data_IF_516551071447
#
_entry.id   IF_516551071447
#
_cell.length_a   1.000
_cell.length_b   1.000
_cell.length_c   1.000
_cell.angle_alpha   90.00
_cell.angle_beta   90.00
_cell.angle_gamma   90.00
#
_symmetry.space_group_name_H-M   'P 1'
#
loop_
_entity.id
_entity.type
_entity.pdbx_description
1 polymer ?
#
# COMPACT_ATOMS: atom_id res chain seq x y z
N UNK A 1 -5.16 -7.30 -21.57
CA UNK A 1 -6.28 -8.29 -20.47
C UNK A 1 -6.08 -9.43 -21.16
N UNK A 2 -5.67 -10.63 -20.03
CA UNK A 2 -5.90 -12.05 -20.25
C UNK A 2 -7.02 -12.80 -20.30
N UNK A 3 -7.75 -13.73 -20.96
CA UNK A 3 -8.42 -14.88 -20.62
C UNK A 3 -8.43 -15.93 -20.85
N UNK A 4 -9.39 -17.06 -20.34
CA UNK A 4 -8.88 -18.53 -20.22
C UNK A 4 -8.78 -19.59 -19.22
N UNK A 5 -8.34 -20.29 -19.62
CA UNK A 5 -7.90 -21.04 -18.44
C UNK A 5 -7.07 -20.99 -17.54
N UNK A 6 -6.85 -19.60 -17.00
CA UNK A 6 -5.60 -18.83 -16.44
C UNK A 6 -4.86 -19.99 -15.15
N UNK A 7 -6.29 -20.33 -14.22
CA UNK A 7 -5.49 -20.45 -12.98
C UNK A 7 -5.48 -22.43 -13.13
N UNK A 8 -6.59 -22.98 -13.77
CA UNK A 8 -6.15 -24.19 -13.83
C UNK A 8 -5.18 -24.58 -14.62
N UNK A 9 -4.55 -24.07 -15.49
CA UNK A 9 -3.32 -24.23 -16.17
C UNK A 9 -2.17 -23.83 -15.87
N UNK A 10 -2.31 -22.82 -14.68
CA UNK A 10 -1.24 -21.72 -14.34
C UNK A 10 -0.42 -21.15 -14.83
N UNK A 11 -1.13 -20.57 -16.25
CA UNK A 11 -0.82 -19.50 -17.41
C UNK A 11 -0.49 -17.91 -16.46
N UNK A 12 -1.67 -17.74 -15.84
CA UNK A 12 -1.19 -16.17 -14.98
C UNK A 12 0.11 -16.17 -14.46
N UNK A 13 0.36 -17.62 -13.54
CA UNK A 13 1.95 -17.38 -12.88
C UNK A 13 3.03 -17.16 -14.07
N UNK A 14 3.16 -17.96 -15.09
CA UNK A 14 3.85 -18.06 -16.52
C UNK A 14 3.94 -16.96 -16.47
N UNK A 15 2.86 -15.82 -16.83
CA UNK A 15 2.61 -14.58 -17.35
C UNK A 15 3.49 -13.87 -16.42
N UNK A 16 3.36 -13.59 -14.99
CA UNK A 16 3.89 -12.69 -13.89
C UNK A 16 5.22 -12.85 -14.22
N UNK A 17 5.80 -14.40 -13.77
CA UNK A 17 7.15 -14.54 -13.61
C UNK A 17 7.79 -13.91 -14.85
N UNK A 18 7.09 -14.01 -16.33
CA UNK A 18 7.82 -13.50 -18.24
C UNK A 18 8.33 -12.12 -17.45
N UNK A 19 6.94 -11.13 -16.99
CA UNK A 19 7.30 -9.87 -16.75
C UNK A 19 8.01 -9.44 -15.59
N UNK A 20 8.26 -10.24 -14.81
CA UNK A 20 9.08 -10.25 -13.44
C UNK A 20 10.75 -10.32 -14.08
N UNK A 21 11.13 -11.75 -14.68
CA UNK A 21 12.30 -11.99 -15.50
C UNK A 21 12.59 -11.07 -16.48
N UNK A 22 11.90 -10.13 -17.18
CA UNK A 22 12.64 -9.33 -18.05
C UNK A 22 12.63 -7.82 -17.14
N UNK A 23 12.59 -7.88 -15.88
CA UNK A 23 12.52 -6.34 -15.01
C UNK A 23 11.05 -5.12 -15.04
N UNK A 24 10.21 -6.16 -15.70
CA UNK A 24 8.84 -5.40 -15.52
C UNK A 24 8.41 -5.23 -14.14
N UNK A 25 7.35 -3.99 -14.30
CA UNK A 25 6.43 -4.25 -12.64
C UNK A 25 5.10 -4.51 -13.38
N UNK A 26 4.22 -5.04 -12.39
CA UNK A 26 2.63 -5.39 -13.16
C UNK A 26 1.62 -4.92 -12.22
N UNK A 27 0.88 -4.51 -12.21
CA UNK A 27 -0.75 -4.55 -11.32
C UNK A 27 -1.58 -5.30 -11.58
N UNK A 28 -2.60 -6.04 -11.35
CA UNK A 28 -3.54 -6.89 -11.08
C UNK A 28 -4.45 -6.05 -11.15
N UNK A 29 -5.09 -5.66 -11.84
CA UNK A 29 -6.15 -4.36 -11.89
C UNK A 29 -7.70 -5.30 -11.76
N UNK A 30 -7.83 -6.75 -12.42
CA UNK A 30 -9.04 -6.70 -12.04
C UNK A 30 -8.91 -8.71 -12.73
N UNK A 31 -9.21 -9.64 -11.50
CA UNK A 31 -9.13 -10.77 -11.59
C UNK A 31 -10.42 -11.77 -11.49
N UNK A 32 -11.05 -11.84 -11.83
CA UNK A 32 -12.57 -12.95 -11.74
C UNK A 32 -12.32 -14.72 -12.30
N UNK A 33 -12.40 -15.34 -11.24
CA UNK A 33 -12.02 -16.60 -11.00
C UNK A 33 -13.28 -17.59 -11.63
N UNK A 34 -12.72 -18.16 -12.87
CA UNK A 34 -13.97 -19.40 -12.76
C UNK A 34 -14.31 -20.33 -12.30
N UNK A 35 -16.02 -20.58 -12.14
CA UNK A 35 -16.53 -21.58 -11.03
C UNK A 35 -16.25 -22.79 -11.46
N UNK A 36 -15.34 -23.17 -12.13
CA UNK A 36 -15.19 -24.69 -12.13
C UNK A 36 -14.24 -25.10 -12.93
N UNK A 37 -13.47 -26.02 -13.42
CA UNK A 37 -12.19 -26.43 -13.99
C UNK A 37 -12.51 -26.17 -15.76
N UNK A 38 -13.71 -26.25 -15.82
CA UNK A 38 -14.07 -25.81 -17.76
C UNK A 38 -14.66 -24.63 -17.68
N UNK A 39 -14.58 -23.42 -16.39
CA UNK A 39 -14.78 -22.16 -16.95
C UNK A 39 -13.67 -21.26 -17.08
N UNK A 40 -13.90 -20.24 -17.99
CA UNK A 40 -12.58 -19.40 -18.53
C UNK A 40 -12.95 -18.41 -17.30
N UNK A 41 -11.62 -17.99 -16.81
CA UNK A 41 -10.79 -17.36 -16.02
C UNK A 41 -10.66 -15.85 -17.10
N UNK A 42 -10.64 -14.49 -15.72
CA UNK A 42 -10.60 -13.73 -16.99
C UNK A 42 -9.44 -12.79 -16.16
N UNK A 43 -8.70 -12.04 -16.51
CA UNK A 43 -7.77 -10.91 -15.84
C UNK A 43 -7.31 -9.82 -16.58
N UNK A 44 -7.15 -8.59 -15.86
CA UNK A 44 -6.62 -6.85 -16.30
C UNK A 44 -5.32 -7.19 -15.96
N UNK A 45 -4.37 -7.03 -16.56
CA UNK A 45 -2.81 -6.55 -16.20
C UNK A 45 -2.58 -5.25 -16.67
N UNK A 46 -2.22 -4.41 -15.84
CA UNK A 46 -1.12 -3.18 -16.22
C UNK A 46 0.23 -3.74 -15.64
N UNK A 47 1.20 -3.41 -17.25
CA UNK A 47 2.38 -3.40 -17.10
C UNK A 47 3.41 -2.37 -17.39
N UNK A 48 4.31 -2.21 -16.60
CA UNK A 48 5.27 -1.22 -16.36
C UNK A 48 7.06 -1.58 -16.57
N UNK A 49 7.37 -0.74 -17.45
CA UNK A 49 8.74 -1.24 -17.42
C UNK A 49 9.75 0.49 -17.91
N UNK A 50 10.82 0.31 -17.34
CA UNK A 50 11.81 1.69 -16.96
C UNK A 50 11.98 1.92 -18.45
N UNK A 51 12.46 1.01 -19.18
CA UNK A 51 12.44 1.33 -21.01
C UNK A 51 11.62 0.90 -21.73
N UNK A 52 10.88 1.44 -23.01
CA UNK A 52 10.42 0.85 -24.08
C UNK A 52 10.59 -0.30 -24.88
N UNK A 53 11.73 -0.37 -24.59
CA UNK A 53 12.56 -1.55 -25.19
C UNK A 53 12.60 -2.79 -24.10
N UNK A 54 12.54 -2.59 -23.01
CA UNK A 54 11.74 -3.77 -22.01
C UNK A 54 10.24 -3.94 -21.97
N UNK A 55 9.57 -2.95 -22.39
CA UNK A 55 7.99 -3.31 -22.40
C UNK A 55 7.28 -4.09 -23.83
N UNK A 56 8.16 -3.72 -24.84
CA UNK A 56 8.18 -4.37 -26.05
C UNK A 56 8.48 -5.53 -25.95
N UNK A 57 10.04 -6.54 -24.96
CA UNK A 57 9.91 -7.75 -24.86
C UNK A 57 8.91 -8.16 -24.11
N UNK A 58 8.40 -7.82 -23.11
CA UNK A 58 7.27 -8.23 -22.01
C UNK A 58 6.05 -8.33 -22.97
N UNK A 59 5.72 -7.17 -24.19
CA UNK A 59 4.58 -7.56 -25.16
C UNK A 59 5.13 -8.87 -25.89
N UNK A 60 5.80 -8.94 -26.46
CA UNK A 60 6.24 -10.13 -27.50
C UNK A 60 6.15 -11.57 -25.69
N UNK A 61 6.33 -11.05 -24.85
CA UNK A 61 7.27 -12.56 -24.37
C UNK A 61 5.13 -13.00 -24.03
N UNK A 62 4.23 -11.65 -23.10
CA UNK A 62 2.81 -12.42 -23.60
C UNK A 62 1.92 -12.78 -24.51
N UNK A 63 2.34 -12.39 -25.79
CA UNK A 63 1.84 -12.49 -27.04
C UNK A 63 1.96 -13.90 -27.60
N UNK A 64 2.99 -14.60 -27.03
CA UNK A 64 3.78 -15.90 -27.52
C UNK A 64 3.33 -16.88 -26.39
N UNK A 65 2.79 -16.15 -25.30
CA UNK A 65 2.18 -17.38 -24.53
C UNK A 65 0.69 -17.46 -24.79
N UNK A 66 0.03 -16.25 -25.22
CA UNK A 66 -1.62 -16.24 -25.58
C UNK A 66 -1.38 -16.79 -27.34
N UNK A 67 -0.87 -17.39 -28.00
CA UNK A 67 -0.42 -17.98 -29.48
C UNK A 67 0.63 -18.46 -29.41
N UNK A 68 0.81 -19.74 -29.09
CA UNK A 68 1.96 -20.80 -29.32
C UNK A 68 1.59 -21.19 -30.70
N UNK A 69 2.35 -20.66 -31.62
CA UNK A 69 2.31 -20.99 -32.95
C UNK A 69 3.10 -22.44 -33.44
N UNK A 70 1.71 -23.18 -33.96
CA UNK A 70 2.08 -24.62 -34.39
C UNK A 70 3.00 -24.56 -35.22
N UNK A 71 4.09 -24.63 -35.20
CA UNK A 71 5.64 -25.21 -35.78
C UNK A 71 6.68 -25.69 -34.59
N UNK A 72 6.50 -27.38 -35.29
CA UNK A 72 7.37 -28.16 -34.86
C UNK A 72 7.39 -28.81 -33.25
N UNK A 73 6.29 -30.42 -33.25
CA UNK A 73 6.98 -31.51 -33.28
C UNK A 73 5.77 -32.35 -33.55
N UNK A 74 6.28 -33.24 -34.82
CA UNK A 74 4.81 -34.58 -34.88
C UNK A 74 5.13 -35.82 -33.77
N UNK A 75 4.01 -36.15 -33.17
CA UNK A 75 3.90 -37.17 -32.05
C UNK A 75 4.29 -36.75 -30.86
N UNK A 76 3.24 -36.33 -30.43
CA UNK A 76 2.57 -36.11 -29.32
C UNK A 76 0.84 -36.34 -29.07
N UNK A 77 0.29 -36.95 -28.18
CA UNK A 77 -1.22 -37.01 -28.19
C UNK A 77 -1.72 -35.43 -27.55
N UNK A 78 -2.65 -35.29 -28.38
CA UNK A 78 -3.62 -33.35 -28.08
C UNK A 78 -3.26 -33.17 -26.82
N UNK A 79 -2.30 -32.05 -26.75
CA UNK A 79 -2.16 -31.06 -25.49
C UNK A 79 -3.37 -29.97 -25.92
N UNK A 80 -4.83 -30.10 -25.59
CA UNK A 80 -5.74 -29.41 -25.59
C UNK A 80 -5.24 -27.93 -25.71
N UNK A 81 -5.34 -27.36 -26.69
CA UNK A 81 -5.20 -25.85 -26.92
C UNK A 81 -5.05 -24.61 -26.02
N UNK A 82 -4.02 -24.82 -25.33
CA UNK A 82 -3.98 -23.35 -24.46
C UNK A 82 -4.13 -21.95 -24.81
N UNK A 83 -5.39 -22.36 -25.38
CA UNK A 83 -5.83 -20.92 -26.12
C UNK A 83 -6.56 -19.54 -25.07
N UNK A 84 -5.67 -18.91 -24.83
CA UNK A 84 -5.45 -17.37 -23.91
C UNK A 84 -5.80 -16.69 -25.24
N UNK A 85 -7.03 -15.52 -25.05
CA UNK A 85 -6.82 -14.15 -25.13
C UNK A 85 -6.03 -12.81 -24.68
N UNK A 86 -5.13 -12.99 -25.45
CA UNK A 86 -4.52 -11.15 -25.15
C UNK A 86 -5.22 -9.76 -26.20
N UNK A 87 -5.66 -8.93 -25.44
CA UNK A 87 -5.85 -8.04 -25.75
C UNK A 87 -5.14 -6.66 -24.91
N UNK A 88 -3.79 -6.35 -25.90
CA UNK A 88 -3.08 -5.00 -25.72
C UNK A 88 -3.56 -3.42 -26.07
N UNK A 89 -4.08 -3.15 -25.17
CA UNK A 89 -4.31 -1.65 -24.96
C UNK A 89 -3.09 -0.88 -25.00
N UNK A 90 -3.23 0.46 -25.71
CA UNK A 90 -1.88 1.30 -24.99
C UNK A 90 -2.97 2.11 -24.74
N UNK A 91 -2.40 1.78 -23.27
CA UNK A 91 -2.69 3.28 -21.83
C UNK A 91 -1.82 4.50 -22.33
N UNK A 92 -3.29 5.08 -23.73
CA UNK A 92 -2.03 6.28 -23.73
C UNK A 92 -2.05 7.36 -22.77
N UNK A 93 -1.31 7.89 -22.32
CA UNK A 93 -1.83 8.89 -21.40
C UNK A 93 -2.78 9.70 -22.22
N UNK A 94 -4.53 9.59 -21.91
CA UNK A 94 -5.40 10.24 -22.52
C UNK A 94 -4.94 11.73 -21.64
N UNK A 95 -5.19 12.83 -23.00
CA UNK A 95 -5.13 13.74 -23.28
C UNK A 95 -5.47 14.74 -21.96
N UNK A 96 -4.60 15.72 -21.53
CA UNK A 96 -5.13 16.74 -20.52
C UNK A 96 -6.04 17.19 -20.73
N UNK A 97 -7.05 16.62 -20.09
CA UNK A 97 -8.21 16.76 -19.32
C UNK A 97 -6.93 17.65 -18.30
N UNK A 98 -6.19 19.16 -18.06
CA UNK A 98 -6.00 20.20 -16.90
C UNK A 98 -5.39 18.95 -15.86
N UNK A 99 -4.50 18.64 -15.27
CA UNK A 99 -4.63 17.09 -14.42
C UNK A 99 -5.57 17.49 -13.16
N UNK A 100 -6.53 16.87 -13.00
CA UNK A 100 -7.19 17.26 -11.59
C UNK A 100 -6.58 16.33 -10.82
N UNK A 101 -5.90 17.68 -10.20
CA UNK A 101 -4.63 17.27 -9.81
C UNK A 101 -4.54 16.14 -8.92
N UNK A 102 -3.80 14.70 -9.42
CA UNK A 102 -3.50 13.91 -9.09
C UNK A 102 -2.63 14.12 -7.62
N UNK A 103 -4.16 14.86 -6.52
CA UNK A 103 -3.73 14.93 -5.11
C UNK A 103 -3.08 13.81 -4.89
N UNK A 104 -1.41 13.73 -4.91
CA UNK A 104 -0.23 12.85 -3.69
C UNK A 104 -0.98 12.23 -2.70
N UNK A 105 -1.29 11.01 -3.45
CA UNK A 105 -2.84 10.47 -1.75
C UNK A 105 -1.93 9.87 -0.62
N UNK A 106 -2.06 10.84 0.19
CA UNK A 106 -1.39 11.04 1.58
C UNK A 106 -1.35 8.84 1.99
N UNK A 107 -0.23 8.31 2.07
CA UNK A 107 -0.23 7.10 2.47
C UNK A 107 -0.03 6.79 4.15
N UNK A 108 -0.82 6.27 5.02
CA UNK A 108 -0.90 6.30 6.48
C UNK A 108 -0.60 4.39 6.48
N UNK A 109 0.21 3.98 7.59
CA UNK A 109 0.36 2.67 7.74
C UNK A 109 0.19 2.55 9.07
N UNK A 110 -1.18 2.30 10.01
CA UNK A 110 -0.95 1.60 11.22
C UNK A 110 -0.34 0.53 11.23
N UNK A 111 0.93 0.37 11.98
CA UNK A 111 1.07 -0.82 12.78
C UNK A 111 0.42 -1.55 14.38
N UNK A 112 -0.01 -2.48 14.14
CA UNK A 112 -0.82 -3.06 15.51
C UNK A 112 -2.31 -3.44 14.99
N UNK A 113 -2.74 -4.19 15.45
CA UNK A 113 -4.52 -4.17 15.51
C UNK A 113 -5.33 -4.56 16.67
N UNK A 114 -4.40 -3.72 17.89
CA UNK A 114 -4.56 -3.46 19.20
C UNK A 114 -6.67 -2.72 19.20
N UNK A 115 -6.64 -2.55 20.47
CA UNK A 115 -7.86 -1.79 20.83
C UNK A 115 -7.57 -0.29 20.77
N UNK A 116 -7.03 0.05 20.15
CA UNK A 116 -6.37 1.78 20.30
C UNK A 116 -6.61 2.24 18.01
N UNK A 117 -6.29 0.97 17.70
CA UNK A 117 -6.27 0.65 16.43
C UNK A 117 -7.49 1.10 15.21
N UNK A 118 -8.50 0.53 15.89
CA UNK A 118 -9.79 0.60 15.41
C UNK A 118 -10.20 2.40 15.47
N UNK A 119 -10.50 3.11 16.70
CA UNK A 119 -10.86 4.30 16.43
C UNK A 119 -10.01 5.42 15.81
N UNK A 120 -8.16 5.28 15.55
CA UNK A 120 -7.49 5.61 14.75
C UNK A 120 -7.91 5.38 13.19
N UNK A 121 -8.22 4.60 12.99
CA UNK A 121 -8.57 3.77 11.44
C UNK A 121 -9.89 4.28 10.91
N UNK A 122 -10.95 4.45 11.84
CA UNK A 122 -12.12 5.16 11.39
C UNK A 122 -11.89 6.56 11.32
N UNK A 123 -10.95 7.23 12.04
CA UNK A 123 -10.70 8.45 12.23
C UNK A 123 -10.21 9.12 10.85
N UNK A 124 -8.85 8.32 10.82
CA UNK A 124 -8.42 8.37 9.03
C UNK A 124 -8.93 8.37 7.92
N UNK A 125 -9.98 7.58 7.84
CA UNK A 125 -11.00 6.95 6.69
C UNK A 125 -12.01 7.71 6.91
N UNK A 126 -12.48 8.78 7.94
CA UNK A 126 -13.20 9.77 7.65
C UNK A 126 -12.86 10.75 7.53
N UNK A 127 -11.61 11.29 7.65
CA UNK A 127 -10.73 12.33 6.82
C UNK A 127 -10.99 13.02 5.81
N UNK A 128 -11.68 12.08 4.34
CA UNK A 128 -12.41 12.58 3.52
C UNK A 128 -13.73 13.52 3.64
N UNK A 129 -14.05 12.73 4.26
CA UNK A 129 -15.25 13.19 4.49
C UNK A 129 -15.45 14.93 5.92
N UNK A 130 -14.24 14.03 6.20
CA UNK A 130 -14.09 15.67 7.36
C UNK A 130 -14.05 17.12 6.84
N UNK A 131 -13.27 17.09 5.81
CA UNK A 131 -12.94 18.20 4.91
C UNK A 131 -14.13 19.48 4.74
N UNK A 132 -15.55 19.10 4.79
CA UNK A 132 -16.91 19.93 5.14
C UNK A 132 -16.74 20.88 6.62
N UNK A 133 -16.13 19.85 7.23
CA UNK A 133 -16.07 20.90 8.95
C UNK A 133 -15.26 21.74 9.09
N UNK A 134 -15.93 22.84 9.90
CA UNK A 134 -15.33 24.63 9.99
C UNK A 134 -13.87 24.25 10.45
N UNK A 135 -13.73 23.46 11.81
CA UNK A 135 -12.62 23.30 12.47
C UNK A 135 -11.00 23.03 11.19
N UNK A 136 -11.69 21.70 10.59
CA UNK A 136 -10.58 21.03 9.38
C UNK A 136 -10.25 22.45 8.75
N UNK A 137 -10.93 23.26 8.45
CA UNK A 137 -10.58 24.13 7.06
C UNK A 137 -10.02 25.54 7.59
N UNK A 138 -10.17 25.78 8.94
CA UNK A 138 -9.67 26.82 9.74
C UNK A 138 -7.86 25.99 9.72
N UNK A 139 -7.40 24.91 10.23
CA UNK A 139 -6.10 24.62 10.96
C UNK A 139 -5.29 23.89 9.54
N UNK A 140 -6.19 23.30 8.75
CA UNK A 140 -5.31 22.59 8.06
C UNK A 140 -5.36 22.89 6.09
N UNK A 141 -6.11 23.99 5.81
CA UNK A 141 -6.33 24.65 4.48
C UNK A 141 -7.70 23.92 3.88
N UNK A 142 -8.40 24.54 3.10
CA UNK A 142 -9.89 23.42 2.58
C UNK A 142 -9.35 22.91 1.72
N UNK A 143 -8.49 21.97 1.31
CA UNK A 143 -8.06 21.35 0.34
C UNK A 143 -8.68 19.80 0.94
N UNK A 144 -9.72 19.41 -0.17
CA UNK A 144 -9.97 17.65 0.11
C UNK A 144 -8.11 16.33 -0.47
N UNK A 145 -8.29 16.01 1.16
CA UNK A 145 -6.79 15.23 0.75
C UNK A 145 -7.61 13.91 0.73
N UNK A 146 -7.17 13.13 0.03
CA UNK A 146 -7.50 11.48 0.12
C UNK A 146 -6.31 10.73 0.84
N UNK A 147 -7.15 10.31 1.80
CA UNK A 147 -5.90 9.53 2.60
C UNK A 147 -5.63 8.21 2.31
N UNK A 148 -5.07 7.58 1.89
CA UNK A 148 -5.01 5.94 2.27
C UNK A 148 -4.70 5.34 3.38
N UNK A 149 -5.82 4.36 3.80
CA UNK A 149 -5.08 3.80 5.29
C UNK A 149 -4.84 2.42 5.26
N UNK A 150 -3.93 1.99 5.66
CA UNK A 150 -3.78 0.71 6.19
C UNK A 150 -3.42 0.02 7.30
N UNK A 151 -4.00 -0.92 7.78
CA UNK A 151 -3.71 -1.61 9.20
C UNK A 151 -2.98 -2.89 8.92
N UNK A 152 -1.65 -3.13 9.61
CA UNK A 152 -1.13 -3.91 9.64
C UNK A 152 -0.93 -4.71 10.92
N UNK A 153 -0.78 -5.90 10.87
CA UNK A 153 -0.41 -6.66 12.39
C UNK A 153 0.02 -7.92 11.93
N UNK A 154 0.73 -8.53 13.17
CA UNK A 154 1.32 -9.94 12.97
C UNK A 154 0.16 -11.08 12.76
N UNK A 155 -0.70 -11.33 12.57
CA UNK A 155 -2.25 -11.58 12.61
C UNK A 155 -3.10 -11.13 11.48
N UNK A 156 -3.13 -11.87 10.47
CA UNK A 156 -3.90 -11.12 9.17
C UNK A 156 -5.68 -10.77 9.92
N UNK A 157 -5.91 -11.85 11.07
CA UNK A 157 -7.19 -12.14 11.26
C UNK A 157 -7.71 -10.84 11.92
N UNK A 158 -6.90 -10.62 12.90
CA UNK A 158 -6.60 -9.29 13.74
C UNK A 158 -7.02 -8.00 12.62
N UNK A 159 -5.65 -8.21 12.03
CA UNK A 159 -6.29 -6.52 11.16
C UNK A 159 -7.74 -6.54 10.52
N UNK A 160 -7.80 -7.95 10.01
CA UNK A 160 -9.46 -8.00 9.10
C UNK A 160 -10.74 -7.74 9.95
N UNK A 161 -10.38 -8.08 11.28
CA UNK A 161 -11.36 -7.69 12.47
C UNK A 161 -11.62 -6.40 13.06
N UNK A 162 -10.27 -5.89 12.86
CA UNK A 162 -9.82 -4.44 13.32
C UNK A 162 -10.45 -3.43 12.34
N UNK A 163 -10.67 -3.66 11.01
CA UNK A 163 -11.02 -2.93 9.81
C UNK A 163 -12.64 -3.63 9.81
N UNK A 164 -13.18 -3.75 10.41
CA UNK A 164 -14.54 -4.56 9.86
C UNK A 164 -15.31 -3.28 9.89
N UNK A 165 -16.02 -3.26 8.69
CA UNK A 165 -16.89 -2.12 8.44
C UNK A 165 -16.58 -0.63 7.91
N UNK A 166 -14.95 -0.73 7.26
CA UNK A 166 -14.26 -0.22 7.18
C UNK A 166 -13.69 -0.01 5.60
N UNK A 167 -14.40 0.16 4.79
CA UNK A 167 -14.46 -0.64 3.04
C UNK A 167 -13.05 0.00 2.64
N UNK A 168 -13.14 1.43 3.08
CA UNK A 168 -11.54 1.99 2.42
C UNK A 168 -10.26 2.08 2.99
N UNK A 169 -10.09 1.07 4.07
CA UNK A 169 -9.43 0.66 4.81
C UNK A 169 -8.49 -0.72 4.44
N UNK A 170 -7.32 -0.99 4.46
CA UNK A 170 -6.98 -1.87 3.70
C UNK A 170 -6.28 -2.61 4.96
N UNK A 171 -6.16 -4.23 4.89
CA UNK A 171 -5.86 -5.00 6.27
C UNK A 171 -4.70 -5.66 5.97
N UNK A 172 -3.49 -5.70 6.17
CA UNK A 172 -2.30 -6.30 5.86
C UNK A 172 -1.59 -7.18 6.95
N UNK A 173 -1.21 -8.30 6.24
CA UNK A 173 -0.47 -9.20 7.75
C UNK A 173 1.27 -8.76 7.28
N UNK A 174 1.72 -8.40 8.27
CA UNK A 174 3.15 -8.03 8.61
C UNK A 174 4.28 -8.40 9.72
N UNK A 175 5.08 -8.56 9.79
CA UNK A 175 5.95 -9.22 11.02
C UNK A 175 7.07 -7.37 10.42
N UNK A 176 6.75 -6.85 12.13
CA UNK A 176 8.11 -5.51 12.18
C UNK A 176 9.31 -5.37 11.55
N UNK A 177 9.45 -7.00 11.29
CA UNK A 177 11.17 -7.20 11.07
C UNK A 177 11.59 -7.40 9.82
N UNK A 178 9.85 -7.42 9.13
CA UNK A 178 10.14 -7.46 7.79
C UNK A 178 9.25 -6.29 6.89
N UNK A 179 9.46 -5.52 7.43
CA UNK A 179 8.20 -4.16 7.22
C UNK A 179 8.69 -3.24 6.00
N UNK A 180 10.07 -3.02 5.82
CA UNK A 180 11.02 -2.61 4.16
C UNK A 180 9.97 -2.26 3.26
N UNK A 181 9.45 -3.50 2.98
CA UNK A 181 8.91 -3.36 1.15
C UNK A 181 7.47 -2.55 1.34
N UNK A 182 6.56 -2.99 2.64
CA UNK A 182 5.34 -2.06 3.14
C UNK A 182 5.71 -0.42 3.16
N UNK A 183 6.69 -0.06 3.90
CA UNK A 183 7.05 0.85 4.34
C UNK A 183 7.21 1.83 3.37
N UNK A 184 8.40 1.07 2.08
CA UNK A 184 8.25 1.94 0.81
C UNK A 184 7.38 2.98 0.24
N UNK A 185 5.94 2.06 0.29
CA UNK A 185 4.88 2.58 -0.39
C UNK A 185 3.74 4.09 0.68
N UNK A 186 4.68 4.18 2.02
CA UNK A 186 3.92 4.51 2.58
C UNK A 186 4.62 6.20 2.58
N UNK A 187 3.23 7.18 3.36
CA UNK A 187 4.35 8.31 3.75
C UNK A 187 4.45 8.52 5.00
N UNK A 188 3.41 7.87 6.12
CA UNK A 188 3.38 8.01 7.67
C UNK A 188 3.37 6.51 7.92
N UNK A 189 4.04 6.11 8.96
CA UNK A 189 3.84 5.67 10.04
C UNK A 189 3.02 5.50 11.51
N UNK A 190 1.89 5.32 11.86
CA UNK A 190 1.50 5.29 12.72
C UNK A 190 2.03 3.85 13.48
N UNK A 191 2.91 4.22 14.89
CA UNK A 191 3.03 2.54 15.61
C UNK A 191 2.24 2.84 16.58
N UNK A 192 0.87 1.73 16.79
CA UNK A 192 0.42 1.47 17.89
C UNK A 192 0.69 0.12 19.18
N UNK A 193 2.02 -0.60 18.29
CA UNK A 193 2.34 -1.31 18.77
C UNK A 193 3.10 -1.63 20.44
N UNK A 194 3.64 -2.39 21.21
CA UNK A 194 4.56 -1.99 22.10
C UNK A 194 5.57 -1.20 22.09
N UNK A 195 5.69 -0.89 23.48
CA UNK A 195 6.89 0.39 23.37
C UNK A 195 8.09 0.07 22.97
N UNK A 196 8.55 -1.05 23.23
CA UNK A 196 9.74 -2.22 22.82
C UNK A 196 10.12 -2.60 21.68
N UNK A 197 9.15 -1.96 20.35
CA UNK A 197 9.17 -2.18 19.58
C UNK A 197 9.63 -0.78 18.68
N UNK A 198 9.15 0.37 19.08
CA UNK A 198 9.72 1.65 18.46
C UNK A 198 11.04 2.07 18.19
N UNK A 199 11.80 1.87 18.77
CA UNK A 199 13.26 1.87 18.37
C UNK A 199 13.53 1.22 16.58
N UNK A 200 13.06 0.17 16.55
CA UNK A 200 13.34 -0.75 15.80
C UNK A 200 12.78 -0.02 14.36
N UNK A 201 10.78 0.33 14.36
CA UNK A 201 10.52 0.60 13.83
C UNK A 201 11.13 2.08 13.41
N UNK A 202 11.65 3.26 14.53
CA UNK A 202 12.16 4.61 14.25
C UNK A 202 13.49 4.22 12.82
N UNK A 203 14.19 3.27 13.30
CA UNK A 203 15.37 3.12 12.53
C UNK A 203 14.90 2.82 11.03
N UNK A 204 14.04 1.35 10.69
CA UNK A 204 13.82 1.75 9.63
C UNK A 204 12.75 2.75 8.97
N UNK A 205 12.05 3.81 9.46
CA UNK A 205 11.58 5.16 8.95
C UNK A 205 12.23 5.87 8.74
N UNK A 206 13.90 5.99 9.46
CA UNK A 206 14.54 6.81 9.32
C UNK A 206 15.23 6.70 7.75
N UNK A 207 15.81 5.40 7.65
CA UNK A 207 16.64 4.52 6.51
C UNK A 207 15.83 5.09 5.66
N UNK A 208 14.39 4.49 5.37
CA UNK A 208 13.40 5.01 4.09
C UNK A 208 12.76 6.09 4.00
N UNK A 209 13.30 7.32 4.96
CA UNK A 209 12.82 8.81 4.84
C UNK A 209 11.44 8.75 5.00
N UNK A 210 10.55 8.18 6.54
CA UNK A 210 9.22 8.12 6.52
C UNK A 210 8.91 8.49 7.75
N UNK A 211 8.01 9.28 7.46
CA UNK A 211 7.42 9.77 9.25
C UNK A 211 6.73 8.97 10.23
N UNK A 212 7.12 8.99 11.34
CA UNK A 212 6.63 8.74 12.70
C UNK A 212 5.56 8.93 13.43
N UNK A 213 4.78 7.94 14.06
CA UNK A 213 4.14 8.93 15.26
C UNK A 213 4.02 7.75 15.96
N UNK A 214 3.81 7.59 17.48
CA UNK A 214 3.92 6.92 18.79
C UNK A 214 2.97 7.07 19.67
N UNK A 215 2.31 6.67 20.41
CA UNK A 215 1.67 6.69 21.20
C UNK A 215 1.93 6.33 22.88
N UNK A 216 3.05 6.65 22.79
CA UNK A 216 4.28 5.78 23.86
C UNK A 216 4.70 7.24 24.52
N UNK A 217 5.80 6.83 25.35
CA UNK A 217 6.60 7.59 25.90
C UNK A 217 7.58 7.19 25.60
N UNK A 218 8.58 8.70 25.05
CA UNK A 218 9.94 8.26 24.07
C UNK A 218 11.01 7.77 25.07
N UNK A 219 11.74 7.00 24.92
CA UNK A 219 12.88 6.23 25.78
C UNK A 219 14.17 7.12 25.40
N UNK A 220 15.00 6.68 26.16
CA UNK A 220 16.55 7.09 25.62
C UNK A 220 16.81 6.38 23.97
N UNK A 221 17.03 5.00 23.64
CA UNK A 221 16.82 4.60 22.67
C UNK A 221 16.84 5.41 21.79
N UNK A 222 15.07 6.03 21.27
CA UNK A 222 14.58 6.45 20.55
C UNK A 222 14.71 8.49 20.37
N UNK A 223 15.00 8.48 21.73
CA UNK A 223 15.76 9.60 21.75
C UNK A 223 16.93 9.89 21.28
N UNK A 224 17.98 9.33 21.02
CA UNK A 224 19.69 8.74 20.41
C UNK A 224 19.29 9.03 18.77
N UNK A 225 18.05 8.96 18.83
CA UNK A 225 17.81 8.82 16.90
C UNK A 225 17.59 10.22 16.68
N UNK A 226 16.97 11.27 17.16
CA UNK A 226 16.94 12.60 16.70
C UNK A 226 17.30 13.40 16.05
N UNK A 227 19.26 13.35 16.26
CA UNK A 227 19.87 13.76 15.16
C UNK A 227 19.57 12.91 13.87
N UNK A 228 19.68 11.54 13.57
CA UNK A 228 19.23 11.11 12.51
C UNK A 228 18.06 11.37 11.00
N UNK A 229 17.25 11.44 12.51
CA UNK A 229 15.69 11.91 11.95
C UNK A 229 16.03 12.93 11.49
N UNK A 230 16.57 14.28 12.06
CA UNK A 230 16.81 15.71 11.16
C UNK A 230 17.79 15.70 10.04
N UNK A 231 19.05 14.79 9.96
CA UNK A 231 19.64 14.48 8.88
C UNK A 231 18.84 14.01 7.68
N UNK A 232 18.02 12.58 8.49
CA UNK A 232 16.91 11.96 7.18
C UNK A 232 15.68 13.40 6.55
N UNK A 233 15.46 14.53 7.11
CA UNK A 233 14.62 14.66 6.75
C UNK A 233 13.17 14.63 7.23
N UNK A 234 12.98 13.52 8.39
CA UNK A 234 11.90 13.11 8.77
C UNK A 234 11.43 13.79 10.29
N UNK A 235 9.96 13.81 10.49
CA UNK A 235 9.90 13.74 12.10
C UNK A 235 8.91 12.66 12.24
N UNK A 236 9.62 12.60 13.97
CA UNK A 236 9.18 11.08 14.41
C UNK A 236 8.42 12.10 15.93
N UNK A 237 7.14 11.52 15.66
CA UNK A 237 6.48 12.30 17.13
C UNK A 237 6.09 11.16 18.10
N UNK A 238 6.48 11.11 19.05
CA UNK A 238 6.07 10.55 20.32
C UNK A 238 4.67 11.29 21.32
N UNK A 239 4.34 10.40 22.10
CA UNK A 239 3.70 10.50 23.22
C UNK A 239 2.23 11.26 22.38
N UNK A 240 1.80 10.57 21.83
CA UNK A 240 0.57 11.51 20.79
C UNK A 240 -0.74 10.37 21.49
N UNK A 241 -0.82 9.94 22.74
CA UNK A 241 -2.00 9.43 22.99
C UNK A 241 -2.59 10.16 24.33
N UNK A 242 -3.38 9.55 25.47
CA UNK A 242 -4.18 10.28 26.52
C UNK A 242 -3.03 10.75 27.03
N UNK A 243 -2.23 9.66 27.83
CA UNK A 243 -1.23 9.63 28.93
C UNK A 243 -0.31 8.83 28.76
N UNK A 244 0.90 9.21 28.28
CA UNK A 244 1.31 10.29 27.71
C UNK A 244 0.93 10.96 26.41
N UNK A 245 0.43 12.63 26.49
CA UNK A 245 -0.38 13.19 25.34
C UNK A 245 -1.53 14.31 25.67
N UNK A 246 -2.39 13.82 25.62
CA UNK A 246 -3.50 14.96 26.72
C UNK A 246 -3.34 15.57 27.45
N UNK A 247 -2.73 14.93 28.22
CA UNK A 247 -2.08 15.64 29.41
C UNK A 247 -1.20 16.55 29.11
N UNK A 248 -0.44 16.05 28.49
CA UNK A 248 0.91 17.41 28.16
C UNK A 248 0.55 18.31 27.64
N UNK A 249 -0.41 18.29 26.72
CA UNK A 249 -1.16 19.37 26.35
C UNK A 249 -2.36 20.24 27.10
N UNK A 250 -2.98 19.92 27.80
CA UNK A 250 -3.53 20.24 28.95
C UNK A 250 -2.39 20.94 29.93
N UNK A 251 -1.71 20.60 30.27
CA UNK A 251 -0.89 21.20 31.46
C UNK A 251 -0.09 22.46 30.73
N UNK A 252 0.16 22.37 29.52
CA UNK A 252 1.03 23.15 28.53
C UNK A 252 0.26 24.66 28.31
N UNK A 253 -1.12 24.29 28.18
CA UNK A 253 -2.63 24.93 27.80
C UNK A 253 -2.31 26.04 29.49
N UNK A 254 -2.69 25.78 30.68
CA UNK A 254 -2.57 25.98 31.39
C UNK A 254 -1.47 26.82 32.09
N UNK A 255 -0.84 26.14 31.64
CA UNK A 255 1.29 27.44 31.97
C UNK A 255 1.05 28.59 31.18
N UNK A 256 0.63 28.25 30.04
CA UNK A 256 0.89 29.43 29.32
C UNK A 256 -0.05 30.09 29.28
N UNK A 257 -1.28 30.03 29.86
CA UNK A 257 -2.21 31.05 30.02
C UNK A 257 -2.21 31.48 31.35
N UNK A 258 -1.22 30.79 32.24
CA UNK A 258 -0.96 31.51 33.37
C UNK A 258 -0.03 32.49 33.56
N UNK A 259 1.22 32.15 32.29
CA UNK A 259 2.04 32.77 31.88
C UNK A 259 1.78 34.19 31.24
N UNK A 260 0.76 34.49 30.34
CA UNK A 260 0.01 35.62 30.06
C UNK A 260 -0.63 36.52 30.69
#
# INVERSE_FOLDING_TARGET
SLSGHLFDKFLINEALDMIEAAGGSFHLAKCEIGQSADAESYSELEVGADDRKVLDQIIDSLTRLANPNDEEDYISPRRESNKISLKIGKVQQENEEKPEEMTKRSSVLILGAGRVCRPAAEFLASVRNISSQQWYKTYLGGEQRDVRVIVASLYLKDAKETVEGMPEVEAVQLDVSDSESLLKYVDVVLSLLPASCHASVAKTCIELKKHLITASYVDDETSGLHEKAKHAGITILGEMGLDPGIDHMMAMKMINDAQS
#
